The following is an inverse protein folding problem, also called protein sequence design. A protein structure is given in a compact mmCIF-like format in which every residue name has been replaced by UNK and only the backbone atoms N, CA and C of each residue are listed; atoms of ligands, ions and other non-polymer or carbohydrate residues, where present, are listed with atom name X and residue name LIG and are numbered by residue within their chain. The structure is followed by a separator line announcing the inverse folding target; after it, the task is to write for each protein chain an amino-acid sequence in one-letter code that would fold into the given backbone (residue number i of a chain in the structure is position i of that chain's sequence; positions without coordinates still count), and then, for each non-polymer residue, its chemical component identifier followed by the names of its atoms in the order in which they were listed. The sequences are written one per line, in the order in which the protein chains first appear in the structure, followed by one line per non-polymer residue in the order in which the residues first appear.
data_IF_785401027593
#
_entry.id   IF_785401027593
#
_cell.length_a   1.000
_cell.length_b   1.000
_cell.length_c   1.000
_cell.angle_alpha   90.00
_cell.angle_beta   90.00
_cell.angle_gamma   90.00
#
_symmetry.space_group_name_H-M   'P 1'
#
loop_
_entity.id
_entity.type
_entity.pdbx_description
1 polymer ?
#
# COMPACT_ATOMS: atom_id res chain seq x y z
N UNK A 1 -11.36 -41.11 14.34
CA UNK A 1 -11.92 -40.73 12.75
C UNK A 1 -12.48 -39.28 12.97
N UNK A 2 -11.85 -38.13 13.51
CA UNK A 2 -12.45 -37.06 13.19
C UNK A 2 -11.73 -35.77 12.99
N UNK A 3 -10.37 -36.33 11.56
CA UNK A 3 -9.83 -35.41 11.05
C UNK A 3 -10.55 -34.94 9.92
N UNK A 4 -11.43 -35.14 9.39
CA UNK A 4 -11.95 -34.80 7.71
C UNK A 4 -13.22 -33.67 8.31
N UNK A 5 -13.23 -33.04 9.57
CA UNK A 5 -13.75 -31.90 9.51
C UNK A 5 -12.98 -30.75 9.55
N UNK A 6 -11.92 -31.29 10.36
CA UNK A 6 -11.09 -29.40 10.63
C UNK A 6 -10.91 -29.13 9.21
N UNK A 7 -10.49 -30.09 8.73
CA UNK A 7 -9.44 -29.28 6.97
C UNK A 7 -10.18 -29.51 6.14
N UNK A 8 -11.90 -29.37 6.13
CA UNK A 8 -12.86 -28.54 5.37
C UNK A 8 -12.83 -27.04 5.87
N UNK A 9 -12.37 -27.19 7.12
CA UNK A 9 -13.29 -26.23 7.47
C UNK A 9 -11.98 -24.63 7.86
N UNK A 10 -10.59 -25.49 7.70
CA UNK A 10 -9.69 -23.93 8.03
C UNK A 10 -9.82 -23.99 6.04
N UNK A 11 -9.54 -24.80 5.44
CA UNK A 11 -9.51 -24.18 3.65
C UNK A 11 -11.02 -23.24 3.22
N UNK A 12 -12.10 -23.50 3.79
CA UNK A 12 -13.27 -22.64 3.85
C UNK A 12 -13.05 -21.41 3.81
N UNK A 13 -12.13 -21.11 5.68
CA UNK A 13 -11.83 -19.78 6.46
C UNK A 13 -10.75 -19.01 5.59
N UNK A 14 -9.89 -19.85 4.72
CA UNK A 14 -8.67 -19.35 4.37
C UNK A 14 -9.29 -18.80 3.02
N UNK A 15 -10.00 -19.32 1.65
CA UNK A 15 -10.53 -19.28 1.03
C UNK A 15 -11.91 -17.51 1.11
N UNK A 16 -12.22 -17.67 2.04
CA UNK A 16 -13.23 -16.93 2.45
C UNK A 16 -12.21 -15.69 2.70
N UNK A 17 -11.43 -15.84 3.93
CA UNK A 17 -10.29 -14.41 3.87
C UNK A 17 -9.35 -13.89 2.88
N UNK A 18 -9.17 -14.67 2.09
CA UNK A 18 -8.02 -14.87 1.15
C UNK A 18 -8.65 -13.52 -0.26
N UNK A 19 -9.84 -14.37 -0.54
CA UNK A 19 -10.78 -13.26 -1.69
C UNK A 19 -11.28 -12.40 -1.08
N UNK A 20 -11.97 -11.99 0.46
CA UNK A 20 -12.33 -11.12 0.67
C UNK A 20 -11.19 -10.17 0.93
N UNK A 21 -9.94 -9.97 1.23
CA UNK A 21 -8.85 -9.03 1.16
C UNK A 21 -8.48 -9.00 -0.51
N UNK A 22 -8.29 -9.54 -1.16
CA UNK A 22 -8.44 -9.39 -2.61
C UNK A 22 -9.30 -8.36 -3.08
N UNK A 23 -10.61 -8.81 -2.90
CA UNK A 23 -11.75 -8.04 -3.17
C UNK A 23 -11.56 -6.49 -2.20
N UNK A 24 -11.28 -6.31 -1.15
CA UNK A 24 -11.31 -5.47 -0.22
C UNK A 24 -10.27 -4.27 -0.87
N UNK A 25 -9.09 -5.17 -0.98
CA UNK A 25 -7.74 -4.09 -1.67
C UNK A 25 -7.99 -3.24 -2.90
N UNK A 26 -8.58 -4.30 -4.05
CA UNK A 26 -8.73 -3.88 -5.16
C UNK A 26 -9.92 -2.78 -5.18
N UNK A 27 -11.23 -2.98 -4.28
CA UNK A 27 -11.97 -1.70 -4.25
C UNK A 27 -11.18 -0.32 -3.44
N UNK A 28 -10.43 -0.41 -2.66
CA UNK A 28 -9.48 0.34 -2.02
C UNK A 28 -8.93 1.19 -2.96
N UNK A 29 -8.31 0.65 -3.82
CA UNK A 29 -6.98 1.58 -5.17
C UNK A 29 -7.93 1.73 -6.23
N UNK A 30 -9.26 0.99 -6.30
CA UNK A 30 -10.31 1.24 -8.02
C UNK A 30 -10.60 2.73 -8.04
N UNK A 31 -10.59 3.37 -6.85
CA UNK A 31 -11.07 5.08 -7.16
C UNK A 31 -10.07 5.87 -7.58
N UNK A 32 -8.67 5.10 -7.15
CA UNK A 32 -7.30 6.14 -7.09
C UNK A 32 -7.37 6.67 -8.74
N UNK A 33 -7.47 5.76 -9.90
CA UNK A 33 -7.35 6.88 -10.91
C UNK A 33 -8.69 8.08 -11.68
N UNK A 34 -9.29 8.17 -11.16
CA UNK A 34 -10.67 9.08 -11.30
C UNK A 34 -10.76 9.86 -9.84
N UNK A 35 -10.25 10.06 -9.12
CA UNK A 35 -10.41 10.41 -7.98
C UNK A 35 -10.58 12.14 -8.20
N UNK A 36 -9.00 12.22 -8.52
CA UNK A 36 -8.64 13.84 -9.59
C UNK A 36 -9.78 14.49 -10.68
N UNK A 37 -10.62 13.18 -11.37
CA UNK A 37 -11.09 13.88 -12.40
C UNK A 37 -13.03 14.40 -11.56
N UNK A 38 -12.65 13.18 -10.23
CA UNK A 38 -14.26 13.39 -9.61
C UNK A 38 -14.41 14.96 -9.01
N UNK A 39 -13.06 15.50 -8.27
CA UNK A 39 -12.85 16.45 -8.21
C UNK A 39 -13.50 17.79 -9.23
N UNK A 40 -12.82 17.71 -10.44
CA UNK A 40 -13.34 18.41 -11.10
C UNK A 40 -14.99 18.87 -11.57
N UNK A 41 -15.48 17.28 -11.39
CA UNK A 41 -17.10 17.35 -11.86
C UNK A 41 -18.15 17.90 -10.89
N UNK A 42 -17.35 17.93 -9.49
CA UNK A 42 -17.22 18.85 -8.05
C UNK A 42 -17.39 20.02 -8.00
N UNK A 43 -17.09 20.86 -9.28
CA UNK A 43 -16.87 22.43 -9.53
C UNK A 43 -15.34 22.57 -9.19
N UNK A 44 -14.25 22.35 -8.63
CA UNK A 44 -13.10 22.41 -9.35
C UNK A 44 -12.55 22.39 -10.08
N UNK A 45 -12.26 23.58 -10.54
CA UNK A 45 -11.87 23.95 -12.28
C UNK A 45 -10.02 24.28 -12.47
N UNK A 46 -9.82 24.99 -11.32
CA UNK A 46 -8.25 24.79 -10.91
C UNK A 46 -7.21 23.46 -11.08
N UNK A 47 -6.56 23.64 -11.49
CA UNK A 47 -5.73 22.01 -12.11
C UNK A 47 -5.22 22.04 -10.19
N UNK A 48 -4.17 22.69 -9.35
CA UNK A 48 -3.63 23.23 -8.72
C UNK A 48 -4.56 22.67 -7.21
N UNK A 49 -5.68 23.35 -7.59
CA UNK A 49 -7.02 22.96 -6.19
C UNK A 49 -7.28 21.65 -6.40
N UNK A 50 -7.75 20.95 -7.55
CA UNK A 50 -7.85 19.64 -7.54
C UNK A 50 -6.50 18.40 -7.83
N UNK A 51 -5.25 18.66 -7.25
CA UNK A 51 -4.25 18.44 -6.63
C UNK A 51 -4.09 17.95 -5.48
N UNK A 52 -4.60 19.53 -4.59
CA UNK A 52 -4.09 19.47 -3.46
C UNK A 52 -6.11 19.12 -3.15
N UNK A 53 -6.63 19.07 -3.26
CA UNK A 53 -7.73 18.47 -3.02
C UNK A 53 -7.85 16.52 -3.12
N UNK A 54 -7.19 16.30 -3.95
CA UNK A 54 -6.48 14.96 -4.31
C UNK A 54 -5.72 14.45 -3.47
N UNK A 55 -4.76 15.37 -2.82
CA UNK A 55 -3.61 14.74 -2.34
C UNK A 55 -3.74 14.82 -1.03
N UNK A 56 -4.46 15.59 -0.03
CA UNK A 56 -5.39 15.53 1.33
C UNK A 56 -6.06 14.44 1.46
N UNK A 57 -7.23 14.17 0.19
CA UNK A 57 -8.34 13.27 0.46
C UNK A 57 -7.74 11.87 0.09
N UNK A 58 -6.22 11.63 -0.43
CA UNK A 58 -5.92 10.01 -0.44
C UNK A 58 -4.89 10.21 1.01
N UNK A 59 -4.42 11.17 1.45
CA UNK A 59 -3.17 11.10 2.62
C UNK A 59 -4.35 10.80 3.91
N UNK A 60 -5.11 11.22 3.90
CA UNK A 60 -6.47 11.42 5.25
C UNK A 60 -6.62 9.93 5.85
N UNK A 61 -6.64 9.10 4.73
CA UNK A 61 -7.27 7.67 5.10
C UNK A 61 -6.34 6.78 5.47
N UNK A 62 -5.00 6.57 5.02
CA UNK A 62 -3.54 6.23 5.67
C UNK A 62 -3.04 6.70 7.05
N UNK A 63 -3.61 8.17 6.88
CA UNK A 63 -3.23 8.68 8.10
C UNK A 63 -4.05 8.40 9.46
N UNK A 64 -5.21 8.70 9.27
CA UNK A 64 -6.07 8.21 10.47
C UNK A 64 -5.94 6.33 10.60
N UNK A 65 -5.54 5.59 9.57
CA UNK A 65 -5.94 4.16 9.68
C UNK A 65 -4.31 3.99 10.54
N UNK A 66 -3.48 4.63 10.23
CA UNK A 66 -2.10 4.40 11.16
C UNK A 66 -2.33 4.32 12.54
N UNK A 67 -3.02 5.67 12.42
CA UNK A 67 -3.72 6.20 14.21
C UNK A 67 -4.80 5.34 14.77
N UNK A 68 -5.30 5.02 14.27
CA UNK A 68 -6.59 3.73 14.88
C UNK A 68 -6.17 2.66 15.02
N UNK A 69 -5.01 1.94 14.42
CA UNK A 69 -4.64 0.80 13.83
C UNK A 69 -4.20 0.12 15.14
N UNK A 70 -3.75 0.87 16.61
CA UNK A 70 -3.57 0.03 17.74
C UNK A 70 -4.81 0.57 18.58
N UNK A 71 -5.86 0.74 18.34
CA UNK A 71 -7.09 1.29 19.01
C UNK A 71 -8.19 -0.32 18.30
N UNK A 72 -8.15 -0.29 16.81
CA UNK A 72 -9.06 -1.42 16.94
C UNK A 72 -8.12 -2.68 16.92
N UNK A 73 -6.84 -2.99 16.95
CA UNK A 73 -5.76 -4.63 16.98
C UNK A 73 -6.94 -4.75 18.78
N UNK A 74 -6.65 -3.87 19.59
CA UNK A 74 -7.54 -4.35 20.85
C UNK A 74 -8.93 -4.84 21.07
N UNK A 75 -9.60 -3.54 20.40
CA UNK A 75 -11.27 -4.31 20.28
C UNK A 75 -11.19 -5.09 19.00
N UNK A 76 -10.65 -5.61 18.51
CA UNK A 76 -10.57 -7.02 17.68
C UNK A 76 -10.28 -8.30 18.74
N UNK A 77 -9.65 -8.10 19.63
CA UNK A 77 -8.65 -9.00 20.25
C UNK A 77 -10.05 -9.23 21.17
N UNK A 78 -10.83 -8.13 22.02
CA UNK A 78 -11.85 -8.56 22.73
C UNK A 78 -13.28 -8.96 21.95
N UNK A 79 -14.00 -8.17 20.83
CA UNK A 79 -14.76 -8.35 20.47
C UNK A 79 -15.08 -9.56 19.35
N UNK A 80 -13.79 -9.66 18.26
CA UNK A 80 -13.87 -10.89 17.49
C UNK A 80 -12.96 -9.80 16.45
N UNK A 81 -12.26 -10.70 15.51
CA UNK A 81 -11.16 -10.81 14.10
C UNK A 81 -12.52 -10.61 12.90
N UNK A 82 -13.31 -12.04 13.25
CA UNK A 82 -14.54 -11.03 12.24
C UNK A 82 -15.47 -10.36 12.62
N UNK A 83 -15.85 -9.88 13.33
CA UNK A 83 -16.89 -9.00 13.56
C UNK A 83 -16.36 -7.52 13.45
N UNK A 84 -14.84 -7.32 13.20
CA UNK A 84 -13.84 -6.23 12.76
C UNK A 84 -13.31 -6.05 11.54
N UNK A 85 -13.50 -7.15 11.02
CA UNK A 85 -13.41 -6.94 9.27
C UNK A 85 -14.76 -7.16 8.63
N UNK A 86 -15.79 -7.43 9.43
CA UNK A 86 -17.47 -7.48 8.35
C UNK A 86 -17.51 -5.83 9.10
N UNK A 87 -17.42 -5.49 9.90
CA UNK A 87 -17.51 -3.62 10.02
C UNK A 87 -16.72 -2.95 9.26
N UNK A 88 -15.53 -3.00 8.92
CA UNK A 88 -14.81 -2.28 7.94
C UNK A 88 -15.39 -2.34 6.71
N UNK A 89 -15.95 -3.47 6.14
CA UNK A 89 -15.98 -3.76 4.82
C UNK A 89 -17.24 -3.28 4.38
N UNK A 90 -18.54 -3.14 5.92
CA UNK A 90 -19.66 -2.87 5.53
C UNK A 90 -19.67 -1.24 5.43
N UNK A 91 -19.25 -0.82 6.56
CA UNK A 91 -18.60 0.94 6.32
C UNK A 91 -17.61 1.73 4.96
N UNK A 92 -17.40 0.47 4.52
CA UNK A 92 -16.36 1.02 3.44
C UNK A 92 -17.49 0.79 1.97
N UNK A 93 -18.43 0.13 2.40
CA UNK A 93 -19.42 -0.46 1.24
C UNK A 93 -20.60 1.02 1.43
N UNK A 94 -21.00 1.43 2.48
CA UNK A 94 -21.64 2.63 3.00
C UNK A 94 -20.99 3.77 2.68
N UNK A 95 -19.62 4.25 2.90
CA UNK A 95 -18.95 5.30 2.79
C UNK A 95 -18.75 5.58 0.65
N UNK A 96 -18.55 4.27 0.15
CA UNK A 96 -18.43 4.45 -1.34
C UNK A 96 -19.85 4.48 -2.26
N UNK A 97 -20.66 4.34 -1.56
CA UNK A 97 -22.08 4.60 -1.74
C UNK A 97 -22.34 6.02 -1.31
N UNK A 98 -21.99 6.65 -0.46
CA UNK A 98 -22.27 8.07 0.06
C UNK A 98 -21.25 8.70 -0.74
N UNK A 99 -20.35 8.21 -1.46
CA UNK A 99 -18.98 8.94 -2.22
C UNK A 99 -19.79 9.49 -3.55
N UNK A 100 -20.42 8.56 -4.20
CA UNK A 100 -21.15 9.09 -5.37
C UNK A 100 -22.31 9.78 -5.56
N UNK A 101 -22.78 10.03 -4.15
CA UNK A 101 -24.05 10.99 -4.13
C UNK A 101 -23.83 12.45 -3.33
N UNK A 102 -21.99 12.60 -3.14
CA UNK A 102 -21.36 14.04 -2.94
C UNK A 102 -21.52 15.32 -4.01
N UNK A 103 -21.48 16.78 -3.45
CA UNK A 103 -21.97 17.46 -4.15
C UNK A 103 -20.47 18.57 -4.30
N UNK A 104 -20.09 18.31 -3.16
CA UNK A 104 -18.33 18.83 -2.99
C UNK A 104 -17.44 18.56 -2.16
N UNK A 105 -16.10 19.30 -2.82
CA UNK A 105 -14.71 18.22 -2.30
C UNK A 105 -14.61 18.04 -1.21
N UNK A 106 -14.94 18.87 -0.06
CA UNK A 106 -14.92 18.98 1.73
C UNK A 106 -15.64 17.96 2.24
N UNK A 107 -16.55 16.99 1.21
CA UNK A 107 -17.77 15.71 1.35
C UNK A 107 -16.53 15.13 1.66
N UNK A 108 -16.01 14.87 0.20
CA UNK A 108 -15.70 13.78 -0.66
C UNK A 108 -14.10 13.66 0.52
N UNK A 109 -13.31 14.44 1.25
CA UNK A 109 -12.21 14.62 2.25
C UNK A 109 -13.03 13.93 3.41
N UNK A 110 -14.13 14.54 3.82
CA UNK A 110 -14.98 13.84 4.84
C UNK A 110 -14.92 12.38 5.32
N UNK A 111 -15.97 11.73 3.84
CA UNK A 111 -15.97 10.58 3.99
C UNK A 111 -14.48 9.94 3.76
N UNK A 112 -13.37 10.28 3.34
CA UNK A 112 -12.32 9.66 3.34
C UNK A 112 -11.89 9.85 4.49
N UNK A 113 -11.75 10.64 5.49
CA UNK A 113 -11.39 10.47 6.88
C UNK A 113 -12.20 9.61 7.96
N UNK A 114 -13.40 9.42 7.50
CA UNK A 114 -14.37 8.53 8.39
C UNK A 114 -13.52 7.37 7.13
N UNK A 115 -13.93 7.02 6.05
CA UNK A 115 -12.96 5.69 5.80
C UNK A 115 -11.34 5.44 6.61
N UNK A 116 -11.04 6.34 6.76
CA UNK A 116 -9.30 6.08 7.60
C UNK A 116 -9.71 5.81 9.33
N UNK A 117 -11.20 5.96 9.95
CA UNK A 117 -11.31 5.67 10.90
C UNK A 117 -11.96 4.38 11.08
N UNK A 118 -12.61 3.29 10.28
CA UNK A 118 -12.76 2.43 10.20
C UNK A 118 -11.83 0.89 9.00
N UNK A 119 -10.66 1.90 8.96
CA UNK A 119 -10.20 0.63 8.39
C UNK A 119 -9.17 0.23 9.64
N UNK A 120 -8.41 -0.81 8.86
CA UNK A 120 -7.81 -1.59 9.62
C UNK A 120 -7.89 -2.79 9.46
N UNK A 121 -8.97 -3.76 8.28
CA UNK A 121 -8.88 -5.07 8.30
C UNK A 121 -7.76 -5.74 7.57
N UNK A 122 -6.49 -5.56 7.09
CA UNK A 122 -5.77 -5.97 6.17
C UNK A 122 -4.71 -6.93 7.43
N UNK A 123 -4.26 -6.12 8.69
CA UNK A 123 -3.44 -6.89 9.53
C UNK A 123 -4.49 -7.88 10.02
N UNK A 124 -5.80 -7.96 10.54
CA UNK A 124 -6.63 -8.67 10.82
C UNK A 124 -6.73 -9.68 10.43
N UNK A 125 -6.84 -9.49 8.79
CA UNK A 125 -7.11 -10.65 7.73
C UNK A 125 -5.75 -11.73 7.99
N UNK A 126 -4.63 -10.73 7.90
CA UNK A 126 -3.40 -12.38 8.19
C UNK A 126 -3.54 -13.13 9.33
N UNK A 127 -3.97 -12.35 10.36
CA UNK A 127 -4.49 -13.05 11.85
C UNK A 127 -5.43 -13.88 11.54
N UNK A 128 -6.35 -13.82 10.87
CA UNK A 128 -7.56 -14.82 11.11
C UNK A 128 -7.40 -15.71 9.99
N UNK A 129 -6.08 -15.61 8.97
CA UNK A 129 -5.95 -17.00 8.31
C UNK A 129 -4.73 -17.37 9.24
N UNK A 130 -3.85 -17.19 9.75
CA UNK A 130 -3.10 -17.48 10.87
C UNK A 130 -3.93 -18.48 12.33
N UNK A 131 -4.37 -18.25 12.58
CA UNK A 131 -5.84 -18.80 13.50
C UNK A 131 -6.39 -20.25 12.49
N UNK A 132 -6.63 -19.67 11.96
CA UNK A 132 -7.69 -20.84 10.71
C UNK A 132 -7.11 -22.17 10.76
N UNK A 133 -5.43 -21.79 10.31
CA UNK A 133 -4.80 -22.64 9.76
C UNK A 133 -4.03 -23.57 10.76
N UNK A 134 -3.98 -25.20 10.35
CA UNK A 134 -3.02 -26.00 10.87
C UNK A 134 -1.27 -25.30 11.00
N UNK A 135 -0.97 -26.20 12.28
CA UNK A 135 0.54 -25.62 12.24
C UNK A 135 1.52 -25.20 11.41
N UNK A 136 1.72 -26.64 10.50
CA UNK A 136 2.11 -26.52 9.06
C UNK A 136 1.96 -25.99 8.03
N UNK A 137 0.18 -24.75 7.82
CA UNK A 137 0.02 -24.35 7.28
C UNK A 137 -0.06 -22.81 7.20
N UNK A 138 0.07 -22.02 8.30
CA UNK A 138 0.21 -20.58 8.79
C UNK A 138 0.72 -20.08 7.85
N UNK A 139 2.15 -20.36 7.64
CA UNK A 139 3.24 -19.71 6.21
C UNK A 139 2.44 -19.19 5.14
N UNK A 140 1.28 -20.74 4.52
CA UNK A 140 1.29 -21.08 3.46
C UNK A 140 0.15 -20.23 3.63
N UNK A 141 -1.01 -20.05 4.57
CA UNK A 141 -2.25 -19.19 4.95
C UNK A 141 -2.08 -17.68 4.76
N UNK A 142 -0.96 -17.40 5.39
CA UNK A 142 -0.57 -15.95 5.13
C UNK A 142 0.10 -15.43 4.15
N UNK A 143 0.87 -16.34 3.36
CA UNK A 143 1.67 -15.98 2.29
C UNK A 143 0.28 -15.72 1.03
N UNK A 144 -0.99 -16.61 0.92
CA UNK A 144 -2.23 -16.27 0.43
C UNK A 144 -2.58 -15.03 0.58
N UNK A 145 -3.30 -14.65 1.35
CA UNK A 145 -3.73 -13.49 2.21
C UNK A 145 -2.61 -11.86 1.63
N UNK A 146 -1.13 -12.24 2.05
CA UNK A 146 -0.52 -10.94 1.51
C UNK A 146 -0.50 -10.88 -0.17
N UNK A 147 -0.52 -12.21 -1.07
CA UNK A 147 -0.52 -12.53 -2.30
C UNK A 147 -2.01 -11.44 -2.60
N UNK A 148 -2.78 -12.07 -2.18
CA UNK A 148 -4.14 -11.32 -2.43
C UNK A 148 -4.27 -9.56 -2.11
N UNK A 149 -3.42 -9.11 -0.82
CA UNK A 149 -3.22 -7.62 -0.62
C UNK A 149 -2.62 -6.98 -1.32
N UNK A 150 -1.63 -7.58 -2.82
CA UNK A 150 -0.68 -7.50 -3.40
C UNK A 150 -1.70 -7.19 -4.87
N UNK A 151 -2.23 -8.03 -5.09
CA UNK A 151 -2.75 -8.41 -6.67
C UNK A 151 -3.98 -7.49 -6.72
N UNK A 152 -4.50 -7.10 -5.63
CA UNK A 152 -5.70 -6.37 -5.38
C UNK A 152 -5.51 -4.95 -5.90
N UNK A 153 -4.42 -4.45 -4.94
CA UNK A 153 -3.90 -2.74 -5.65
C UNK A 153 -3.55 -2.63 -7.19
N UNK A 154 -2.84 -4.40 -7.47
CA UNK A 154 -2.40 -3.94 -8.72
C UNK A 154 -3.29 -3.83 -10.11
N UNK A 155 -4.47 -4.73 -9.72
CA UNK A 155 -5.65 -4.80 -10.45
C UNK A 155 -7.18 -3.75 -10.69
N UNK A 156 -6.73 -2.98 -9.17
CA UNK A 156 -7.98 -2.35 -8.81
C UNK A 156 -7.87 -1.13 -9.78
N UNK A 157 -6.50 0.06 -9.95
CA UNK A 157 -6.55 1.12 -10.89
C UNK A 157 -7.61 0.75 -12.08
N UNK A 158 -6.73 -0.33 -12.92
CA UNK A 158 -7.20 -0.56 -14.49
C UNK A 158 -8.83 -1.13 -14.54
N UNK A 159 -9.10 -1.82 -13.43
CA UNK A 159 -10.78 -1.81 -12.74
C UNK A 159 -11.53 -0.99 -13.50
N UNK A 160 -11.03 -0.33 -11.86
CA UNK A 160 -11.42 0.93 -11.97
C UNK A 160 -11.36 2.68 -12.96
N UNK A 161 -10.54 2.57 -13.89
CA UNK A 161 -10.38 3.22 -14.82
C UNK A 161 -11.20 2.75 -16.11
N UNK A 162 -11.51 1.48 -16.08
CA UNK A 162 -12.49 1.02 -17.05
C UNK A 162 -13.99 1.08 -16.78
N UNK A 163 -13.92 0.63 -15.27
CA UNK A 163 -15.40 1.21 -15.11
C UNK A 163 -16.31 2.62 -15.05
N UNK A 164 -15.10 3.79 -14.44
CA UNK A 164 -15.04 5.01 -15.03
C UNK A 164 -15.25 5.55 -16.39
N UNK A 165 -14.48 5.02 -17.22
CA UNK A 165 -14.84 5.43 -18.63
C UNK A 165 -16.32 4.77 -18.91
N UNK A 166 -16.68 4.09 -19.04
CA UNK A 166 -17.53 3.24 -19.15
C UNK A 166 -19.22 3.69 -18.56
N UNK A 167 -19.38 3.26 -17.30
CA UNK A 167 -20.42 4.10 -16.25
C UNK A 167 -20.42 5.53 -16.02
N UNK A 168 -18.58 6.08 -15.72
CA UNK A 168 -18.89 7.43 -15.60
C UNK A 168 -18.66 7.42 -13.91
N UNK A 169 -18.04 8.23 -13.46
CA UNK A 169 -17.43 8.41 -12.33
C UNK A 169 -18.43 8.19 -11.07
N UNK A 170 -19.19 8.69 -10.91
CA UNK A 170 -19.91 8.25 -9.70
C UNK A 170 -20.64 6.60 -10.20
N UNK A 171 -20.85 6.57 -10.49
CA UNK A 171 -21.64 4.60 -11.11
C UNK A 171 -20.15 3.99 -10.73
N UNK A 172 -19.39 4.44 -11.15
CA UNK A 172 -17.60 3.86 -10.53
C UNK A 172 -17.42 3.46 -8.80
N UNK A 173 -18.56 4.32 -8.13
CA UNK A 173 -17.97 4.66 -6.83
C UNK A 173 -18.95 3.80 -6.19
N UNK A 174 -20.50 3.41 -6.98
CA UNK A 174 -21.40 2.47 -6.78
C UNK A 174 -20.78 0.68 -7.04
N UNK A 175 -19.76 0.70 -8.30
CA UNK A 175 -19.22 -1.12 -8.43
C UNK A 175 -18.73 -0.63 -7.31
N UNK A 176 -18.08 -0.06 -6.73
CA UNK A 176 -16.69 -0.17 -5.49
C UNK A 176 -17.66 -0.41 -4.28
N UNK A 177 -18.33 0.44 -4.32
CA UNK A 177 -19.42 0.05 -2.88
C UNK A 177 -20.33 -1.54 -3.11
N UNK A 178 -20.66 -2.09 -4.35
CA UNK A 178 -21.07 -3.85 -4.22
C UNK A 178 -20.00 -4.65 -4.49
N UNK A 179 -18.15 -3.94 -4.73
CA UNK A 179 -17.43 -4.71 -4.58
C UNK A 179 -17.52 -5.37 -3.28
N UNK A 180 -17.13 -3.85 -1.81
CA UNK A 180 -17.22 -3.88 -0.51
C UNK A 180 -18.34 -5.12 0.06
N UNK A 181 -19.51 -5.00 -0.41
CA UNK A 181 -20.89 -5.21 -0.12
C UNK A 181 -20.37 -6.87 -0.20
N UNK A 182 -19.87 -7.65 -1.79
CA UNK A 182 -19.59 -8.63 -2.07
C UNK A 182 -18.81 -9.46 -1.12
N UNK A 183 -17.53 -8.48 -0.25
CA UNK A 183 -16.09 -8.85 0.50
C UNK A 183 -16.68 -9.13 1.84
N UNK A 184 -17.87 -8.36 2.14
CA UNK A 184 -18.69 -8.16 3.49
C UNK A 184 -19.74 -9.79 3.74
N UNK A 185 -19.93 -10.17 2.67
CA UNK A 185 -20.84 -11.43 2.43
C UNK A 185 -20.05 -12.80 2.65
N UNK A 186 -19.11 -12.49 2.11
CA UNK A 186 -17.94 -13.63 2.00
C UNK A 186 -16.79 -14.01 3.52
N UNK A 187 -16.69 -12.53 4.02
CA UNK A 187 -16.38 -13.28 5.58
C UNK A 187 -17.69 -13.49 6.45
N UNK A 188 -18.75 -12.74 6.15
CA UNK A 188 -19.83 -13.34 7.43
C UNK A 188 -20.34 -14.55 7.19
N UNK A 189 -20.27 -15.08 5.49
CA UNK A 189 -20.89 -16.41 5.68
C UNK A 189 -19.90 -17.34 5.46
N UNK A 190 -19.10 -17.11 5.01
CA UNK A 190 -17.57 -18.07 4.69
C UNK A 190 -17.25 -18.20 5.40
N UNK A 191 -16.49 -17.14 6.60
CA UNK A 191 -15.64 -17.36 7.83
C UNK A 191 -16.21 -17.69 8.81
N UNK A 192 -15.76 -18.97 9.42
CA UNK A 192 -16.15 -19.41 11.60
C UNK A 192 -15.12 -18.73 12.25
N UNK A 193 -15.17 -18.85 13.10
CA UNK A 193 -14.52 -17.73 14.00
C UNK A 193 -13.75 -19.60 14.93
N UNK A 194 -12.38 -19.86 14.81
CA UNK A 194 -12.25 -20.76 15.42
C UNK A 194 -12.38 -20.69 16.79
N UNK A 195 -12.71 -21.85 17.56
CA UNK A 195 -13.05 -21.66 18.92
C UNK A 195 -11.60 -21.36 20.14
N UNK A 196 -10.36 -21.69 19.86
CA UNK A 196 -9.21 -21.79 20.55
C UNK A 196 -8.54 -20.27 20.90
N UNK A 197 -9.56 -19.31 20.30
CA UNK A 197 -9.04 -18.13 20.20
C UNK A 197 -8.54 -17.36 21.87
N UNK A 198 -9.23 -17.90 22.78
CA UNK A 198 -8.63 -17.68 24.26
C UNK A 198 -7.30 -17.50 24.95
N UNK A 199 -6.74 -18.63 24.61
CA UNK A 199 -5.53 -19.48 25.08
C UNK A 199 -4.35 -18.51 24.58
N UNK A 200 -4.12 -18.37 23.43
CA UNK A 200 -2.79 -17.55 22.78
C UNK A 200 -2.92 -16.25 23.18
N UNK A 201 -3.85 -15.06 23.37
CA UNK A 201 -4.03 -13.66 23.69
C UNK A 201 -3.29 -13.79 25.30
N UNK A 202 -3.23 -15.13 26.04
CA UNK A 202 -2.73 -15.17 26.82
C UNK A 202 -0.67 -15.17 27.10
N UNK A 203 -0.30 -15.97 26.18
CA UNK A 203 1.53 -16.30 26.41
C UNK A 203 1.94 -14.91 25.46
N UNK A 204 1.35 -13.98 24.76
CA UNK A 204 1.96 -13.04 24.14
C UNK A 204 2.27 -11.59 25.06
N UNK A 205 1.72 -11.72 26.37
CA UNK A 205 2.14 -10.39 27.25
C UNK A 205 3.38 -10.39 28.07
N UNK A 206 4.14 -11.87 28.03
CA UNK A 206 5.37 -12.11 28.68
C UNK A 206 6.63 -11.34 27.59
N UNK A 207 6.44 -10.92 26.54
CA UNK A 207 7.42 -10.94 26.09
C UNK A 207 8.41 -9.90 26.10
N UNK A 208 9.04 -9.29 26.18
CA UNK A 208 10.35 -8.77 26.75
C UNK A 208 10.04 -7.34 25.78
N UNK A 209 9.88 -6.36 26.78
CA UNK A 209 9.53 -4.92 26.42
C UNK A 209 10.91 -4.48 25.19
N UNK A 210 10.85 -4.54 23.81
CA UNK A 210 11.79 -4.04 22.77
C UNK A 210 11.08 -2.33 23.07
N UNK A 211 12.02 -1.71 23.56
CA UNK A 211 11.48 -0.04 23.10
C UNK A 211 12.48 0.65 21.46
N UNK A 212 11.54 1.53 21.04
CA UNK A 212 12.53 2.41 20.01
C UNK A 212 14.10 2.78 20.28
N UNK A 213 13.95 3.37 21.13
CA UNK A 213 15.57 3.79 21.54
C UNK A 213 16.50 2.42 21.73
N UNK A 214 16.20 1.42 22.12
CA UNK A 214 17.45 -0.16 21.65
C UNK A 214 17.34 -0.07 20.41
N UNK A 215 16.28 -0.15 19.48
CA UNK A 215 16.32 -0.61 18.16
C UNK A 215 17.11 0.95 17.08
N UNK A 216 16.85 2.12 17.62
CA UNK A 216 17.47 3.03 16.96
C UNK A 216 18.94 2.83 17.24
N UNK A 217 19.41 2.29 18.58
CA UNK A 217 21.08 2.09 18.15
C UNK A 217 21.69 0.66 17.66
N UNK A 218 20.87 0.48 17.19
CA UNK A 218 20.93 -0.83 16.36
C UNK A 218 21.33 -0.28 14.70
N UNK A 219 22.53 -0.79 14.41
CA UNK A 219 23.59 -0.38 13.09
C UNK A 219 22.42 0.22 11.56
N UNK A 220 22.70 1.03 11.25
CA UNK A 220 21.53 1.66 10.47
C UNK A 220 20.21 1.57 9.72
N UNK A 221 19.61 0.66 11.43
CA UNK A 221 17.69 0.46 11.68
C UNK A 221 17.44 2.05 11.00
N UNK A 222 17.32 2.89 11.60
CA UNK A 222 16.81 4.37 11.27
C UNK A 222 17.39 4.58 9.97
N UNK A 223 18.60 4.15 9.13
CA UNK A 223 18.81 4.59 7.75
C UNK A 223 17.49 3.90 6.95
N UNK A 224 17.22 1.98 7.52
CA UNK A 224 16.39 1.66 6.63
C UNK A 224 14.96 2.35 7.49
N UNK A 225 14.61 2.89 8.34
CA UNK A 225 13.67 3.23 8.99
C UNK A 225 13.03 4.62 7.41
N UNK A 226 14.17 5.45 7.66
CA UNK A 226 14.42 6.73 6.46
C UNK A 226 14.26 6.33 4.70
N UNK A 227 14.79 4.99 4.34
CA UNK A 227 14.88 4.67 3.25
C UNK A 227 13.34 3.97 2.92
N UNK A 228 12.55 3.28 3.96
CA UNK A 228 11.52 3.30 3.68
C UNK A 228 10.42 4.34 3.81
N UNK A 229 10.34 5.02 4.16
CA UNK A 229 10.07 6.08 4.02
C UNK A 229 9.66 6.83 2.87
N UNK A 230 10.86 7.07 2.96
CA UNK A 230 11.41 7.87 0.80
C UNK A 230 10.75 7.51 0.11
N UNK A 231 11.28 5.56 0.35
CA UNK A 231 10.43 5.36 -1.28
C UNK A 231 9.12 5.02 -1.10
N UNK A 232 8.54 5.27 0.05
CA UNK A 232 6.61 5.21 -0.24
C UNK A 232 6.50 7.03 -0.34
N UNK A 233 7.35 7.75 0.11
CA UNK A 233 7.01 9.58 -0.50
C UNK A 233 6.90 9.46 -2.11
N UNK A 234 7.99 8.65 -2.54
CA UNK A 234 7.84 8.40 -4.18
C UNK A 234 6.42 7.39 -4.86
N UNK A 235 6.59 6.80 -4.18
CA UNK A 235 5.50 5.60 -4.80
C UNK A 235 4.21 6.04 -4.98
N UNK A 236 3.78 6.70 -3.89
CA UNK A 236 2.45 7.12 -3.99
C UNK A 236 2.21 8.43 -4.08
N UNK A 237 3.06 8.71 -4.57
CA UNK A 237 2.95 10.82 -5.08
C UNK A 237 2.32 10.94 -6.39
N UNK A 238 2.18 9.87 -7.22
CA UNK A 238 1.65 9.87 -8.55
C UNK A 238 -0.25 9.80 -8.69
N UNK A 239 -0.65 9.60 -7.38
CA UNK A 239 -2.60 8.98 -7.08
C UNK A 239 -2.96 10.55 -7.42
N UNK A 240 -2.44 11.75 -7.07
CA UNK A 240 -2.86 13.04 -7.14
C UNK A 240 -2.91 14.23 -8.33
N UNK A 241 -1.45 13.27 -9.20
CA UNK A 241 -0.87 13.82 -9.93
C UNK A 241 -0.96 13.77 -11.39
N UNK A 242 -1.17 12.09 -11.72
CA UNK A 242 -0.75 11.65 -12.88
C UNK A 242 -2.03 11.68 -13.71
N UNK A 243 -3.19 11.57 -13.08
CA UNK A 243 -4.37 12.01 -14.11
C UNK A 243 -4.37 13.42 -14.71
N UNK A 244 -4.14 14.09 -14.52
CA UNK A 244 -4.41 15.65 -14.17
C UNK A 244 -2.66 15.89 -15.27
N UNK A 245 -1.81 15.30 -15.05
CA UNK A 245 -0.43 15.39 -16.10
C UNK A 245 -0.96 14.84 -17.01
N UNK A 246 -1.88 13.46 -17.54
CA UNK A 246 -1.99 12.68 -18.56
C UNK A 246 -2.78 14.05 -19.52
N UNK A 247 -3.62 14.68 -18.86
CA UNK A 247 -4.42 15.63 -19.49
C UNK A 247 -3.38 17.14 -19.65
N UNK A 248 -2.62 17.42 -19.02
CA UNK A 248 -1.46 18.92 -19.44
C UNK A 248 -0.71 17.93 -20.88
N UNK A 249 -0.38 16.77 -20.79
CA UNK A 249 0.35 16.44 -21.51
C UNK A 249 -0.23 16.08 -23.34
N UNK A 250 -1.51 16.17 -23.37
CA UNK A 250 -2.70 16.30 -24.57
C UNK A 250 -3.19 14.62 -24.53
N UNK A 251 -3.67 14.24 -23.29
CA UNK A 251 -4.12 12.34 -23.79
C UNK A 251 -5.74 13.25 -23.60
N UNK A 252 -6.22 12.50 -24.32
CA UNK A 252 -7.69 12.50 -24.50
C UNK A 252 -8.70 12.41 -23.06
N UNK A 253 -9.37 13.51 -22.62
CA UNK A 253 -10.27 13.31 -21.24
C UNK A 253 -10.90 11.80 -20.88
N UNK A 254 -11.19 11.63 -22.14
CA UNK A 254 -11.89 10.09 -22.10
C UNK A 254 -11.29 9.08 -21.81
N UNK A 255 -9.89 8.64 -21.84
CA UNK A 255 -9.21 7.85 -22.35
C UNK A 255 -8.17 8.20 -20.70
N UNK A 256 -8.36 9.27 -20.02
CA UNK A 256 -7.44 9.46 -18.72
C UNK A 256 -7.76 8.62 -18.00
N UNK A 257 -8.69 8.15 -17.08
CA UNK A 257 -9.39 6.89 -16.16
C UNK A 257 -8.50 5.73 -16.73
N UNK A 258 -8.78 5.04 -17.64
CA UNK A 258 -8.24 3.75 -18.45
C UNK A 258 -6.62 4.05 -18.64
N UNK A 259 -6.14 5.10 -18.55
CA UNK A 259 -4.55 5.17 -19.51
C UNK A 259 -3.73 5.11 -17.83
N UNK A 260 -5.03 6.38 -16.86
CA UNK A 260 -3.82 6.32 -15.56
C UNK A 260 -4.15 5.09 -14.76
N UNK A 261 -4.93 3.88 -15.00
CA UNK A 261 -5.25 2.90 -14.22
C UNK A 261 -4.30 1.83 -14.81
N UNK A 262 -4.12 1.88 -16.00
CA UNK A 262 -2.97 0.96 -16.80
C UNK A 262 -1.23 1.27 -16.12
N UNK A 263 -1.39 2.61 -16.18
CA UNK A 263 -0.24 2.86 -15.70
C UNK A 263 0.12 2.76 -14.29
N UNK A 264 -0.74 2.76 -13.21
CA UNK A 264 -0.83 2.13 -11.88
C UNK A 264 -0.33 0.86 -11.90
N UNK A 265 -1.63 0.12 -12.37
CA UNK A 265 -1.44 -1.90 -12.85
C UNK A 265 0.01 -2.10 -13.10
N UNK A 266 0.28 -1.37 -13.69
CA UNK A 266 1.92 -1.84 -15.01
C UNK A 266 3.14 -1.58 -13.64
N UNK A 267 3.14 -0.40 -12.81
CA UNK A 267 3.58 -0.21 -11.77
C UNK A 267 3.75 -0.73 -10.80
N UNK A 268 2.25 -1.32 -10.36
CA UNK A 268 2.22 -2.19 -8.80
C UNK A 268 2.70 -3.54 -9.51
N UNK A 269 2.26 -4.26 -10.55
CA UNK A 269 2.73 -5.73 -11.34
C UNK A 269 3.88 -5.82 -11.30
N UNK A 270 4.80 -4.35 -12.08
CA UNK A 270 6.38 -4.92 -11.88
C UNK A 270 6.97 -4.75 -10.59
N UNK A 271 6.59 -3.68 -9.49
CA UNK A 271 6.65 -3.82 -8.13
C UNK A 271 6.48 -5.21 -7.41
N UNK A 272 5.47 -6.10 -7.94
CA UNK A 272 5.46 -7.05 -7.21
C UNK A 272 5.95 -8.26 -7.89
N UNK A 273 6.45 -7.94 -9.21
CA UNK A 273 8.03 -9.18 -9.77
C UNK A 273 9.55 -8.61 -9.29
N UNK A 274 9.37 -7.36 -8.80
CA UNK A 274 10.59 -6.92 -8.18
C UNK A 274 10.73 -7.62 -6.83
N UNK A 275 9.45 -7.60 -6.05
CA UNK A 275 9.60 -7.94 -4.73
C UNK A 275 9.86 -9.24 -4.58
N UNK A 276 9.19 -9.87 -5.91
CA UNK A 276 9.39 -12.03 -5.96
C UNK A 276 10.96 -12.20 -6.48
N UNK A 277 11.87 -11.38 -7.32
CA UNK A 277 12.70 -11.24 -7.53
C UNK A 277 13.48 -10.99 -6.89
N UNK A 278 14.08 -9.90 -5.88
CA UNK A 278 14.41 -9.87 -4.48
C UNK A 278 15.58 -11.02 -4.25
N UNK A 279 14.74 -11.63 -3.75
CA UNK A 279 15.71 -13.24 -3.22
C UNK A 279 16.73 -13.48 -4.17
N UNK A 280 16.36 -13.65 -5.46
CA UNK A 280 17.52 -14.15 -6.05
C UNK A 280 18.77 -13.33 -6.57
N UNK A 281 18.12 -11.83 -6.45
CA UNK A 281 19.25 -10.49 -6.83
C UNK A 281 19.85 -10.99 -5.53
N UNK A 282 19.92 -10.58 -4.65
CA UNK A 282 20.29 -10.77 -3.46
C UNK A 282 21.43 -12.23 -3.03
N UNK A 283 21.24 -13.05 -4.12
CA UNK A 283 22.08 -13.95 -3.82
C UNK A 283 23.59 -13.71 -4.87
N UNK A 284 23.46 -12.23 -5.93
CA UNK A 284 24.42 -11.84 -6.51
C UNK A 284 25.04 -10.89 -6.37
N UNK A 285 24.24 -9.88 -5.64
CA UNK A 285 23.85 -8.74 -5.23
C UNK A 285 24.39 -8.49 -3.37
N UNK A 286 25.15 -7.63 -3.06
CA UNK A 286 25.07 -7.48 -1.96
C UNK A 286 23.64 -6.04 -1.80
N UNK A 287 22.99 -5.66 -0.43
CA UNK A 287 22.12 -5.00 -0.34
C UNK A 287 22.66 -3.47 -0.33
N UNK A 288 24.22 -3.13 0.13
CA UNK A 288 24.69 -1.99 -0.29
C UNK A 288 24.94 -1.76 -1.90
N UNK A 289 24.61 -2.33 -3.07
CA UNK A 289 24.52 -2.17 -4.29
C UNK A 289 23.39 -2.21 -4.86
N UNK A 290 22.30 -3.64 -4.51
CA UNK A 290 21.41 -3.33 -5.15
C UNK A 290 20.01 -2.31 -4.71
N UNK A 291 20.39 -2.05 -3.75
CA UNK A 291 19.25 -0.99 -3.14
C UNK A 291 19.54 0.30 -4.03
N UNK A 292 21.15 0.67 -4.05
CA UNK A 292 20.95 2.12 -4.74
C UNK A 292 20.94 2.16 -6.15
N UNK A 293 21.16 0.64 -6.71
CA UNK A 293 21.25 0.60 -8.28
C UNK A 293 19.74 0.73 -8.39
N UNK A 294 18.80 0.38 -8.38
CA UNK A 294 17.60 -0.20 -8.30
C UNK A 294 16.54 1.05 -7.80
N UNK A 295 17.20 2.15 -6.80
CA UNK A 295 16.79 3.30 -6.63
C UNK A 295 17.05 4.23 -7.33
N UNK A 296 18.22 4.41 -7.73
CA UNK A 296 18.66 5.09 -9.29
C UNK A 296 17.83 4.72 -10.77
N UNK A 297 18.08 3.74 -10.70
CA UNK A 297 17.09 3.34 -11.77
C UNK A 297 15.50 3.62 -11.93
N UNK A 298 14.80 3.62 -10.65
CA UNK A 298 13.31 4.43 -10.79
C UNK A 298 13.61 5.53 -10.38
N UNK A 299 14.89 6.32 -9.99
CA UNK A 299 15.62 7.83 -10.22
C UNK A 299 14.98 8.00 -12.00
N UNK A 300 15.57 7.21 -12.50
CA UNK A 300 15.58 7.83 -13.75
C UNK A 300 14.28 7.70 -14.18
N UNK A 301 13.67 6.66 -14.30
CA UNK A 301 12.11 6.81 -14.47
C UNK A 301 11.54 7.79 -14.32
N UNK A 302 11.30 8.05 -13.23
CA UNK A 302 10.57 9.34 -12.43
C UNK A 302 11.22 10.50 -12.96
N UNK A 303 12.68 10.93 -13.52
CA UNK A 303 13.00 11.87 -14.54
C UNK A 303 12.68 11.49 -16.02
N UNK A 304 12.65 10.40 -16.37
CA UNK A 304 12.12 10.42 -17.96
C UNK A 304 10.08 10.73 -17.42
N UNK A 305 9.31 10.58 -16.88
CA UNK A 305 8.06 10.78 -16.63
C UNK A 305 8.48 13.15 -16.70
N UNK A 306 8.98 13.18 -16.18
CA UNK A 306 8.71 14.76 -15.61
C UNK A 306 8.99 15.12 -17.43
N UNK A 307 9.77 14.34 -18.29
CA UNK A 307 9.98 14.99 -19.65
C UNK A 307 8.55 14.80 -20.70
N UNK A 308 7.97 14.44 -20.39
CA UNK A 308 6.41 14.07 -21.09
C UNK A 308 6.77 13.19 -22.40
N UNK A 309 7.14 11.94 -21.60
CA UNK A 309 7.32 10.96 -23.05
C UNK A 309 5.95 10.82 -23.77
N UNK A 310 5.86 10.18 -24.68
CA UNK A 310 4.75 8.99 -25.16
C UNK A 310 4.13 8.08 -24.52
N UNK A 311 2.95 7.84 -24.58
CA UNK A 311 2.18 6.90 -23.35
C UNK A 311 2.96 5.33 -23.41
N UNK A 312 2.97 4.74 -24.97
CA UNK A 312 4.23 3.87 -24.75
C UNK A 312 5.51 3.57 -23.82
N UNK A 313 5.94 4.94 -24.21
CA UNK A 313 7.69 4.99 -23.70
C UNK A 313 7.35 5.18 -22.00
N UNK A 314 5.91 6.30 -21.37
CA UNK A 314 5.34 6.23 -19.98
C UNK A 314 5.01 4.38 -19.16
N UNK A 315 4.50 3.60 -20.02
CA UNK A 315 4.37 2.16 -20.11
C UNK A 315 5.35 1.88 -19.49
N UNK A 316 6.48 1.34 -20.11
CA UNK A 316 8.22 1.14 -20.44
C UNK A 316 8.83 2.05 -19.13
N UNK A 317 8.73 3.13 -19.03
CA UNK A 317 8.94 3.49 -17.35
C UNK A 317 8.33 3.30 -16.24
N UNK A 318 7.10 3.58 -16.00
CA UNK A 318 6.33 2.81 -15.46
C UNK A 318 6.94 1.36 -14.95
N UNK A 319 6.98 0.75 -15.36
CA UNK A 319 7.64 -0.35 -15.31
C UNK A 319 8.77 -0.84 -15.01
N UNK A 320 9.75 -0.15 -15.60
CA UNK A 320 11.20 0.18 -14.59
C UNK A 320 10.97 0.81 -13.06
N UNK A 321 10.08 1.76 -13.21
CA UNK A 321 10.53 2.59 -11.85
C UNK A 321 9.90 1.47 -10.75
N UNK A 322 8.47 0.99 -11.22
CA UNK A 322 7.85 0.08 -10.27
C UNK A 322 8.52 -1.13 -9.99
N UNK A 323 9.31 -1.64 -10.35
CA UNK A 323 10.35 -3.04 -10.83
C UNK A 323 11.30 -2.25 -9.55
N UNK A 324 12.06 -1.37 -9.80
CA UNK A 324 13.04 -0.78 -8.86
C UNK A 324 12.83 -0.21 -7.26
N UNK A 325 11.49 0.54 -7.57
CA UNK A 325 10.69 0.57 -5.75
C UNK A 325 10.40 -0.84 -5.19
N UNK A 326 9.93 -1.79 -6.42
CA UNK A 326 9.67 -3.42 -5.62
C UNK A 326 11.10 -4.21 -4.78
N UNK A 327 11.45 -3.99 -5.62
CA UNK A 327 13.25 -4.83 -5.02
C UNK A 327 13.89 -3.46 -4.34
N UNK A 328 14.30 -2.39 -4.11
CA UNK A 328 15.09 -1.61 -3.36
C UNK A 328 14.17 -1.32 -1.85
N UNK A 329 12.54 -1.90 -1.57
CA UNK A 329 11.57 -2.06 -0.56
C UNK A 329 11.82 -3.39 -0.23
N UNK A 330 11.56 -4.30 -0.75
CA UNK A 330 12.19 -6.10 -0.01
C UNK A 330 13.86 -6.16 0.14
N UNK A 331 14.42 -6.10 -0.46
CA UNK A 331 15.99 -5.76 0.34
C UNK A 331 16.00 -5.11 1.39
N UNK A 332 15.60 -3.56 1.21
CA UNK A 332 15.61 -3.16 2.96
C UNK A 332 14.70 -3.65 3.81
N UNK A 333 13.61 -4.32 3.96
CA UNK A 333 12.73 -4.90 4.86
C UNK A 333 13.33 -6.49 5.37
N UNK A 334 14.35 -7.27 4.12
CA UNK A 334 14.91 -8.29 4.38
C UNK A 334 16.75 -7.59 4.94
N UNK A 335 17.37 -6.79 4.64
CA UNK A 335 18.67 -6.03 5.47
C UNK A 335 18.29 -5.72 6.86
N UNK A 336 17.10 -4.71 7.32
CA UNK A 336 16.29 -4.93 8.72
C UNK A 336 16.31 -5.63 9.64
N UNK A 337 15.81 -7.02 8.83
CA UNK A 337 15.43 -8.36 9.65
C UNK A 337 16.57 -8.88 9.71
N UNK A 338 17.63 -8.42 9.01
CA UNK A 338 18.83 -9.15 9.39
C UNK A 338 19.87 -9.02 10.59
N UNK A 339 20.04 -7.43 10.22
CA UNK A 339 20.47 -6.96 11.41
C UNK A 339 20.03 -6.35 12.63
N UNK A 340 18.55 -7.26 12.98
CA UNK A 340 18.09 -7.42 14.63
C UNK A 340 17.48 -8.87 15.30
N UNK A 341 18.36 -8.38 16.19
CA UNK A 341 18.10 -9.98 17.17
C UNK A 341 17.00 -10.70 17.05
N UNK A 342 16.98 -12.10 16.74
CA UNK A 342 15.73 -12.64 16.52
C UNK A 342 13.97 -12.12 17.39
N UNK A 343 14.47 -11.82 18.77
CA UNK A 343 13.50 -12.06 19.43
C UNK A 343 12.76 -10.30 19.71
N UNK A 344 13.78 -9.11 18.60
CA UNK A 344 13.25 -7.80 18.40
C UNK A 344 12.65 -7.91 16.78
N UNK A 345 12.31 -8.88 15.87
CA UNK A 345 12.22 -8.44 14.48
C UNK A 345 10.57 -8.43 14.28
N UNK A 346 9.77 -8.69 15.61
CA UNK A 346 9.07 -8.02 15.64
C UNK A 346 8.00 -6.88 16.07
N UNK A 347 8.93 -6.68 16.40
CA UNK A 347 9.20 -4.83 16.93
C UNK A 347 9.62 -3.98 15.37
N UNK A 348 10.39 -4.46 15.62
CA UNK A 348 11.43 -4.01 14.38
C UNK A 348 10.85 -3.75 13.27
N UNK A 349 9.90 -4.58 12.56
CA UNK A 349 8.45 -4.86 11.80
C UNK A 349 8.11 -3.93 12.11
N UNK A 350 7.53 -3.76 13.06
CA UNK A 350 6.47 -2.56 13.29
C UNK A 350 7.10 -1.24 13.10
N UNK A 351 7.92 -0.99 13.33
CA UNK A 351 8.41 0.83 13.40
C UNK A 351 8.77 0.78 12.48
N UNK A 352 9.98 -0.23 10.81
CA UNK A 352 9.44 -0.28 9.50
C UNK A 352 7.87 -0.27 8.92
N UNK A 353 6.79 -0.76 9.71
CA UNK A 353 5.71 -0.31 9.21
C UNK A 353 4.95 0.94 9.49
N UNK A 354 5.46 1.49 10.71
CA UNK A 354 5.21 3.16 10.75
C UNK A 354 5.53 3.74 9.77
N UNK A 355 7.18 3.61 9.18
CA UNK A 355 7.32 4.35 8.50
C UNK A 355 7.09 4.38 7.02
N UNK A 356 6.23 3.23 6.53
CA UNK A 356 5.50 2.82 5.70
C UNK A 356 4.51 3.53 5.41
N UNK A 357 3.41 3.57 6.68
CA UNK A 357 2.37 4.38 6.65
C UNK A 357 2.26 5.36 6.82
N UNK A 358 3.17 6.45 7.49
CA UNK A 358 3.69 7.87 7.52
C UNK A 358 4.44 8.23 6.07
N UNK A 359 4.82 7.51 5.43
CA UNK A 359 5.23 7.88 3.81
C UNK A 359 4.05 7.87 2.77
N UNK A 360 2.80 6.69 3.27
CA UNK A 360 1.67 6.10 2.58
C UNK A 360 0.56 7.35 3.10
N UNK A 361 0.64 8.18 3.74
CA UNK A 361 -0.35 9.34 4.37
C UNK A 361 0.31 10.41 3.71
N UNK A 362 1.74 11.39 4.16
CA UNK A 362 2.63 11.70 3.49
C UNK A 362 2.22 12.25 2.04
N UNK A 363 2.74 11.42 1.64
CA UNK A 363 3.27 11.15 0.07
C UNK A 363 2.03 12.22 -0.83
N UNK A 364 0.94 11.91 -1.05
CA UNK A 364 -0.48 12.50 -1.59
C UNK A 364 -0.49 13.31 -1.29
N UNK A 365 -0.25 14.09 0.00
CA UNK A 365 -0.41 15.65 0.41
C UNK A 365 1.09 15.95 0.15
N UNK A 366 1.92 16.02 -0.35
CA UNK A 366 2.99 16.37 -0.63
C UNK A 366 2.94 16.71 -1.61
N UNK A 367 2.76 15.80 -2.76
CA UNK A 367 2.83 15.73 -4.29
C UNK A 367 1.55 16.51 -4.61
N UNK A 368 0.23 16.78 -3.85
CA UNK A 368 -0.96 17.40 -4.05
C UNK A 368 -0.11 18.63 -3.95
N UNK A 369 0.41 19.14 -3.03
CA UNK A 369 0.72 20.78 -3.13
C UNK A 369 1.82 21.37 -3.94
N UNK A 370 2.90 20.60 -4.27
CA UNK A 370 3.83 20.38 -4.83
C UNK A 370 2.88 20.40 -6.63
N UNK A 371 2.15 19.35 -7.14
CA UNK A 371 1.49 19.73 -8.26
C UNK A 371 0.71 20.67 -8.59
N UNK A 372 0.00 21.32 -7.45
CA UNK A 372 -0.21 22.95 -7.34
C UNK A 372 0.43 23.70 -8.01
N UNK A 373 1.88 23.49 -7.94
CA UNK A 373 2.27 24.61 -8.55
C UNK A 373 2.89 23.73 -9.81
N UNK A 374 3.44 22.67 -9.84
CA UNK A 374 3.43 21.89 -11.99
C UNK A 374 3.41 20.62 -11.47
N UNK A 375 2.89 20.32 -12.19
CA UNK A 375 2.59 18.36 -12.30
C UNK A 375 4.05 17.80 -12.61
N UNK A 376 4.68 18.33 -13.11
CA UNK A 376 6.07 17.80 -13.83
C UNK A 376 6.92 17.73 -12.58
N UNK A 377 7.06 19.16 -11.70
CA UNK A 377 7.64 18.83 -10.25
C UNK A 377 7.71 17.76 -9.70
N UNK A 378 6.74 17.28 -9.57
CA UNK A 378 6.64 15.91 -8.48
C UNK A 378 7.21 15.04 -8.78
N UNK A 379 7.23 14.82 -10.66
CA UNK A 379 8.06 14.01 -11.50
C UNK A 379 9.78 13.62 -10.59
N UNK A 380 9.87 15.05 -10.77
CA UNK A 380 11.61 15.56 -10.52
C UNK A 380 11.69 15.68 -9.18
N UNK A 381 11.00 16.22 -8.35
CA UNK A 381 11.17 15.92 -6.69
C UNK A 381 11.12 14.29 -6.61
N UNK A 382 10.74 13.58 -7.23
CA UNK A 382 10.51 11.93 -6.89
C UNK A 382 12.00 11.22 -7.46
N UNK A 383 12.26 11.93 -8.83
CA UNK A 383 13.38 11.23 -9.26
C UNK A 383 14.86 11.61 -8.11
N UNK A 384 14.55 13.00 -7.93
CA UNK A 384 15.55 13.85 -6.89
C UNK A 384 15.44 13.23 -5.50
N UNK A 385 14.34 12.46 -4.42
CA UNK A 385 14.15 11.79 -3.57
C UNK A 385 14.73 10.30 -3.83
N UNK A 386 14.61 9.85 -5.01
CA UNK A 386 15.30 8.34 -5.32
C UNK A 386 16.80 8.74 -5.23
N UNK A 387 17.08 9.33 -5.75
CA UNK A 387 18.78 9.46 -6.32
C UNK A 387 19.18 9.80 -4.46
N UNK A 388 18.64 10.71 -3.61
CA UNK A 388 19.03 10.93 -2.36
C UNK A 388 19.34 9.45 -1.52
N UNK A 389 18.24 9.00 -1.38
CA UNK A 389 17.78 6.95 -1.20
C UNK A 389 18.78 6.75 -1.60
N UNK A 390 19.32 6.70 -2.65
CA UNK A 390 20.57 5.92 -3.63
C UNK A 390 21.64 6.31 -2.88
N UNK A 391 22.22 7.21 -3.22
CA UNK A 391 22.70 7.86 -2.41
C UNK A 391 23.32 8.21 -1.14
N UNK A 392 22.66 8.10 -0.31
CA UNK A 392 22.54 8.16 1.09
C UNK A 392 23.27 6.66 1.76
N UNK A 393 22.33 5.26 0.80
CA UNK A 393 22.83 4.01 1.01
C UNK A 393 23.46 3.73 1.10
N UNK A 394 24.51 4.34 -0.63
CA UNK A 394 25.56 3.62 -1.12
C UNK A 394 26.64 4.34 -0.03
N UNK A 395 26.54 5.99 0.15
CA UNK A 395 27.63 5.91 1.08
C UNK A 395 27.91 5.83 2.67
N UNK A 396 26.92 5.65 3.28
CA UNK A 396 26.60 4.75 4.29
C UNK A 396 27.61 3.56 4.44
N UNK A 397 27.06 2.34 3.35
CA UNK A 397 27.17 1.75 3.19
C UNK A 397 28.83 1.03 2.96
N UNK A 398 29.83 2.32 2.04
CA UNK A 398 30.55 2.27 2.05
C UNK A 398 31.71 2.08 2.75
N UNK A 399 31.10 3.17 3.70
CA UNK A 399 31.98 3.61 5.05
C UNK A 399 32.09 2.41 6.24
N UNK A 400 30.98 1.34 5.89
CA UNK A 400 31.37 0.33 6.75
C UNK A 400 32.11 -0.88 6.59
N UNK A 401 32.02 -1.30 4.74
CA UNK A 401 33.13 -2.18 4.46
C UNK A 401 34.22 -1.44 4.61
N UNK A 402 35.02 -0.21 4.38
CA UNK A 402 36.13 0.10 4.79
C UNK A 402 36.45 0.52 6.78
N UNK A 403 35.44 0.04 7.61
CA UNK A 403 35.97 0.02 9.34
C UNK A 403 35.74 -1.49 8.95
N UNK A 404 35.16 -2.37 8.89
CA UNK A 404 35.75 -3.89 8.93
C UNK A 404 36.82 -4.05 8.68
N UNK A 405 37.46 -3.37 7.32
CA UNK A 405 38.96 -3.62 6.56
C UNK A 405 39.75 -3.12 7.29
N UNK A 406 39.83 -2.22 8.34
CA UNK A 406 40.35 -1.74 9.16
C UNK A 406 40.83 -2.09 10.79
N UNK A 407 39.61 -3.07 11.05
CA UNK A 407 39.74 -4.21 12.47
C UNK A 407 40.35 -5.34 11.77
#
# INVERSE_FOLDING_TARGET
MTTSGSDSDWRRNQVAVTLAAFIGFTGFTLVMPFLPLYFEQLGVHDLGDIAIWSGISLGVTPAITAAMAPVWARVADRYGRKLMVARSLASFAVIMSLMALVDAPWQVFTLRAIQGLFAGYGAIAMTMAAESAPAEHVATAIGWVQTAQRLGPALGPVIGGVLAGWLGLRHAFYASALVYVAAFFLVVVGYREPAHRRAAAAADAAAPRVTFASLARVPHFLLFMGSIFGLQMVDRSFGPVLPLYLREIGAAVASVPFLSGLIFTVTAGTAALGNQTTRWLLRRWPTAQLVPTTAALAAAGAALFAAGPPIGLMLVTAAVFGFGIGVATTAIYTSASLSVPAASRGVAFGYLTTAYLVGLAVSPIVAGFIGAVSMRAVFVADAVGLAFVAWIIRTRSTALVRSNAAS
#
